data_IF_896778645183
#
_entry.id   IF_896778645183
#
_cell.length_a   1.000
_cell.length_b   1.000
_cell.length_c   1.000
_cell.angle_alpha   90.00
_cell.angle_beta   90.00
_cell.angle_gamma   90.00
#
_symmetry.space_group_name_H-M   'P 1'
#
loop_
_entity.id
_entity.type
_entity.pdbx_description
1 polymer ?
#
# COMPACT_ATOMS: atom_id res chain seq x y z
N UNK A 1 -41.12 3.70 -52.05
CA UNK A 1 -39.63 4.46 -51.92
C UNK A 1 -39.87 5.43 -51.56
N UNK A 2 -38.92 5.92 -50.37
CA UNK A 2 -37.65 5.92 -50.16
C UNK A 2 -37.74 6.96 -49.14
N UNK A 3 -37.79 7.29 -47.36
CA UNK A 3 -36.48 6.37 -47.05
C UNK A 3 -35.98 7.11 -45.63
N UNK A 4 -35.39 6.01 -44.36
CA UNK A 4 -35.10 6.83 -43.96
C UNK A 4 -35.10 7.61 -42.56
N UNK A 5 -35.31 7.20 -41.32
CA UNK A 5 -35.39 7.50 -40.29
C UNK A 5 -34.39 8.23 -39.70
N UNK A 6 -33.82 9.09 -38.41
CA UNK A 6 -32.83 10.01 -38.16
C UNK A 6 -32.82 9.38 -36.65
N UNK A 7 -32.60 8.06 -36.13
CA UNK A 7 -32.15 7.95 -34.72
C UNK A 7 -31.06 9.35 -34.43
N UNK A 8 -31.08 9.98 -33.79
CA UNK A 8 -29.89 11.02 -33.02
C UNK A 8 -30.04 10.17 -31.46
N UNK A 9 -29.29 9.08 -31.91
CA UNK A 9 -28.17 8.36 -30.56
C UNK A 9 -27.18 9.45 -29.74
N UNK A 10 -27.50 9.72 -28.47
CA UNK A 10 -26.82 10.38 -27.57
C UNK A 10 -25.84 9.33 -27.23
N UNK A 11 -24.78 9.98 -27.59
CA UNK A 11 -23.49 9.07 -26.73
C UNK A 11 -23.01 10.37 -25.74
N UNK A 12 -23.28 9.73 -24.57
CA UNK A 12 -23.30 10.33 -23.62
C UNK A 12 -22.09 9.59 -23.05
N UNK A 13 -21.09 9.68 -23.54
CA UNK A 13 -19.37 8.76 -23.26
C UNK A 13 -19.42 9.30 -21.44
N UNK A 14 -20.24 8.72 -20.84
CA UNK A 14 -19.65 8.59 -19.36
C UNK A 14 -18.83 8.20 -19.52
N UNK A 15 -17.84 8.86 -19.19
CA UNK A 15 -15.78 8.18 -18.87
C UNK A 15 -16.68 7.94 -17.26
N UNK A 16 -17.14 6.31 -17.32
CA UNK A 16 -17.01 5.91 -15.30
C UNK A 16 -15.23 5.65 -15.35
N UNK A 17 -14.80 6.99 -15.07
CA UNK A 17 -13.47 6.67 -14.39
C UNK A 17 -13.63 5.70 -13.02
N UNK A 18 -13.44 4.50 -13.03
CA UNK A 18 -13.89 3.76 -12.14
C UNK A 18 -12.93 4.11 -10.97
N UNK A 19 -13.39 4.86 -9.82
CA UNK A 19 -12.90 5.81 -8.63
C UNK A 19 -12.47 4.10 -8.06
N UNK A 20 -11.28 3.11 -8.49
CA UNK A 20 -10.38 2.12 -7.82
C UNK A 20 -10.20 3.37 -6.20
N UNK A 21 -10.49 3.27 -5.31
CA UNK A 21 -10.25 3.31 -3.82
C UNK A 21 -9.07 3.00 -3.30
N UNK A 22 -7.57 3.96 -4.12
CA UNK A 22 -6.65 3.47 -3.72
C UNK A 22 -6.83 3.75 -2.28
N UNK A 23 -5.99 3.06 -1.28
CA UNK A 23 -5.57 3.62 -0.07
C UNK A 23 -4.74 4.57 -0.09
N UNK A 24 -5.54 6.12 0.23
CA UNK A 24 -4.59 7.16 -0.20
C UNK A 24 -3.76 7.24 0.89
N UNK A 25 -2.36 7.06 0.32
CA UNK A 25 -1.23 7.14 1.02
C UNK A 25 -1.27 8.19 2.08
N UNK A 26 -1.78 9.28 1.36
CA UNK A 26 -1.91 10.48 2.10
C UNK A 26 -2.60 10.91 3.59
N UNK A 27 -3.70 10.03 2.97
CA UNK A 27 -4.82 9.73 4.39
C UNK A 27 -3.78 9.19 5.86
N UNK A 28 -3.02 8.23 5.63
CA UNK A 28 -2.52 7.68 6.38
C UNK A 28 -1.84 8.52 7.38
N UNK A 29 -1.58 7.99 8.88
CA UNK A 29 -0.93 8.61 9.97
C UNK A 29 0.93 8.27 10.11
N UNK A 30 0.99 9.48 10.45
CA UNK A 30 2.83 9.77 9.97
C UNK A 30 3.28 8.02 10.87
N UNK A 31 2.74 7.23 11.50
CA UNK A 31 3.65 6.06 12.26
C UNK A 31 3.66 4.85 11.15
N UNK A 32 2.25 5.07 10.33
CA UNK A 32 2.26 3.68 9.26
C UNK A 32 2.74 4.27 7.75
N UNK A 33 2.40 5.92 7.65
CA UNK A 33 3.70 6.08 6.41
C UNK A 33 5.49 5.84 6.57
N UNK A 34 5.86 5.99 7.80
CA UNK A 34 6.90 5.67 8.63
C UNK A 34 7.58 4.03 7.85
N UNK A 35 6.42 3.17 8.15
CA UNK A 35 6.71 1.75 7.42
C UNK A 35 6.31 2.02 6.40
N UNK A 36 5.53 2.38 5.47
CA UNK A 36 5.38 2.34 4.42
C UNK A 36 6.16 2.78 3.04
N UNK A 37 7.22 3.86 3.96
CA UNK A 37 8.01 4.42 3.57
C UNK A 37 9.35 3.53 3.38
N UNK A 38 9.62 2.70 4.06
CA UNK A 38 10.87 1.62 4.60
C UNK A 38 10.63 0.87 3.54
N UNK A 39 9.27 0.40 3.43
CA UNK A 39 9.37 -0.37 1.91
C UNK A 39 9.39 -0.05 0.66
N UNK A 40 8.96 1.48 0.51
CA UNK A 40 9.23 1.74 -0.53
C UNK A 40 11.00 1.77 -1.42
N UNK A 41 11.44 2.47 -0.08
CA UNK A 41 12.80 2.45 -0.43
C UNK A 41 13.46 1.33 -0.82
N UNK A 42 13.52 0.28 0.41
CA UNK A 42 13.85 -1.12 0.28
C UNK A 42 13.57 -1.90 -1.12
N UNK A 43 12.52 -1.60 -1.90
CA UNK A 43 12.11 -1.69 -3.25
C UNK A 43 12.98 -1.03 -4.16
N UNK A 44 12.75 0.60 -3.90
CA UNK A 44 13.50 1.18 -4.95
C UNK A 44 14.85 1.08 -4.93
N UNK A 45 15.91 0.35 -4.05
CA UNK A 45 17.07 -0.20 -3.85
C UNK A 45 17.44 -1.74 -3.90
N UNK A 46 16.51 -2.34 -4.13
CA UNK A 46 16.64 -3.57 -4.08
C UNK A 46 16.11 -4.10 -5.45
N UNK A 47 15.56 -3.40 -6.32
CA UNK A 47 15.13 -3.55 -7.74
C UNK A 47 15.62 -2.61 -8.46
N UNK A 48 17.02 -2.03 -8.42
CA UNK A 48 17.66 -1.20 -8.99
C UNK A 48 17.82 -0.98 -10.35
N UNK A 49 17.69 -2.89 -10.81
CA UNK A 49 17.72 -2.80 -12.36
C UNK A 49 16.64 -2.58 -13.35
N UNK A 50 15.72 -2.25 -12.30
CA UNK A 50 14.16 -1.35 -13.29
C UNK A 50 14.60 -0.11 -13.15
N UNK A 51 14.50 0.27 -14.52
CA UNK A 51 14.73 1.79 -14.28
C UNK A 51 13.39 2.74 -14.59
N UNK A 52 12.11 2.23 -13.38
CA UNK A 52 10.94 2.70 -12.92
C UNK A 52 11.17 2.72 -11.44
N UNK A 53 10.84 4.12 -11.20
CA UNK A 53 10.52 4.32 -9.88
C UNK A 53 8.98 3.77 -9.40
N UNK A 54 9.21 3.04 -8.27
CA UNK A 54 8.17 2.43 -7.80
C UNK A 54 7.63 2.63 -6.29
N UNK A 55 6.09 2.78 -6.03
CA UNK A 55 5.47 3.51 -5.29
C UNK A 55 4.14 2.42 -4.31
N UNK A 56 3.63 2.95 -3.57
CA UNK A 56 2.52 2.70 -2.88
C UNK A 56 1.56 2.48 -3.64
N UNK A 57 1.05 1.39 -3.65
CA UNK A 57 -0.27 0.96 -4.58
C UNK A 57 -1.64 0.86 -3.46
N UNK A 58 -1.43 -0.13 -2.34
CA UNK A 58 -2.26 -0.37 -1.54
C UNK A 58 -1.89 -1.47 0.46
N UNK A 59 -2.50 -1.22 0.60
CA UNK A 59 -2.34 -2.23 2.08
C UNK A 59 -2.98 -3.80 1.75
N UNK A 60 -2.28 -4.71 2.26
CA UNK A 60 -2.77 -6.04 2.07
C UNK A 60 -3.03 -6.28 3.24
N UNK A 61 -4.39 -7.10 3.33
CA UNK A 61 -5.12 -7.06 4.42
C UNK A 61 -4.94 -7.61 5.87
N UNK A 62 -3.66 -7.58 6.12
CA UNK A 62 -3.18 -8.15 7.54
C UNK A 62 -2.47 -6.76 8.20
N UNK A 63 -2.75 -5.73 8.60
CA UNK A 63 -1.86 -4.85 9.46
C UNK A 63 -2.30 -5.00 11.38
N UNK A 64 -1.30 -5.15 11.96
CA UNK A 64 -1.21 -4.95 13.01
C UNK A 64 0.03 -3.46 13.50
N UNK A 65 -0.72 -2.21 14.22
CA UNK A 65 1.00 -1.35 14.62
C UNK A 65 0.39 -1.48 15.62
N UNK A 66 1.13 -1.32 16.84
CA UNK A 66 0.60 -1.14 18.01
C UNK A 66 2.04 -0.86 17.92
N UNK A 67 2.48 0.06 19.58
CA UNK A 67 3.49 0.91 20.55
C UNK A 67 4.94 -0.41 20.41
N UNK A 68 4.58 -1.18 20.45
CA UNK A 68 5.60 -2.36 21.08
C UNK A 68 5.40 -3.61 19.60
N UNK A 69 4.53 -3.77 18.84
CA UNK A 69 4.76 -5.14 17.74
C UNK A 69 4.32 -3.93 16.50
N UNK A 70 4.50 -4.31 15.34
CA UNK A 70 4.50 -4.09 13.80
C UNK A 70 4.31 -4.67 13.05
N UNK A 71 3.16 -4.95 11.57
CA UNK A 71 3.58 -5.55 10.54
C UNK A 71 2.41 -5.25 9.55
N UNK A 72 3.15 -4.75 8.66
CA UNK A 72 3.17 -3.76 7.87
C UNK A 72 3.03 -4.26 6.55
N UNK A 73 2.15 -5.28 5.80
CA UNK A 73 1.91 -5.78 4.63
C UNK A 73 1.66 -5.08 2.97
N UNK A 74 2.46 -4.35 2.51
CA UNK A 74 2.02 -3.51 0.79
C UNK A 74 2.42 -4.26 0.07
N UNK A 75 1.67 -3.70 -1.02
CA UNK A 75 1.44 -3.64 -2.57
C UNK A 75 2.39 -2.83 -2.69
N UNK A 76 3.27 -2.64 -3.66
CA UNK A 76 3.87 -1.89 -4.30
C UNK A 76 4.08 -1.92 -6.04
N UNK A 77 3.84 -1.05 -6.46
CA UNK A 77 3.82 -1.07 -8.57
C UNK A 77 4.77 -0.20 -9.00
N UNK A 78 5.50 -0.21 -10.00
CA UNK A 78 6.18 0.80 -10.79
C UNK A 78 5.62 2.04 -11.34
N UNK A 79 5.89 2.90 -11.10
CA UNK A 79 5.58 3.94 -12.11
C UNK A 79 6.05 5.06 -13.65
N UNK A 80 5.59 5.23 -14.21
CA UNK A 80 5.99 5.61 -15.39
C UNK A 80 7.03 6.27 -15.09
N UNK A 81 7.71 7.31 -14.01
CA UNK A 81 8.75 8.04 -13.57
C UNK A 81 9.86 7.37 -13.74
N UNK A 82 11.05 7.49 -14.18
CA UNK A 82 12.52 7.41 -14.78
C UNK A 82 12.79 6.93 -13.13
N UNK A 83 13.35 6.08 -12.48
CA UNK A 83 14.48 5.58 -11.67
C UNK A 83 15.41 6.86 -11.17
N UNK A 84 15.40 7.83 -10.17
CA UNK A 84 16.26 8.45 -9.83
C UNK A 84 17.23 7.96 -8.66
N UNK A 85 18.74 7.05 -8.28
CA UNK A 85 19.17 7.12 -7.40
C UNK A 85 19.10 7.63 -6.15
N UNK A 86 18.62 8.96 -6.54
CA UNK A 86 18.44 9.94 -4.94
C UNK A 86 17.07 10.26 -4.25
N UNK A 87 16.24 9.52 -5.51
CA UNK A 87 14.84 9.31 -5.03
C UNK A 87 13.87 8.54 -5.27
N UNK A 88 14.22 7.63 -4.02
CA UNK A 88 13.63 6.50 -3.53
C UNK A 88 12.51 6.09 -2.43
N UNK A 89 12.00 7.48 -2.18
CA UNK A 89 10.66 7.65 -1.66
C UNK A 89 9.36 7.73 -2.31
N UNK A 90 8.14 8.17 -1.58
CA UNK A 90 6.89 7.97 -2.49
C UNK A 90 7.02 9.42 -3.54
N UNK A 91 6.36 9.31 -4.39
CA UNK A 91 6.28 10.15 -5.16
C UNK A 91 4.60 10.54 -5.69
N UNK A 92 4.02 11.90 -5.75
CA UNK A 92 2.39 12.08 -5.69
C UNK A 92 2.37 11.84 -7.11
N UNK A 93 3.63 12.69 -7.99
CA UNK A 93 3.64 13.31 -8.96
C UNK A 93 4.03 12.12 -10.50
N UNK A 94 4.07 10.87 -9.57
CA UNK A 94 4.53 9.88 -10.48
C UNK A 94 3.13 8.54 -10.66
N UNK A 95 2.57 8.84 -11.87
CA UNK A 95 1.17 7.90 -11.73
C UNK A 95 1.96 6.10 -12.27
N UNK A 96 0.90 5.17 -12.03
CA UNK A 96 1.33 3.80 -12.23
C UNK A 96 1.43 3.86 -13.69
N UNK A 97 2.17 2.28 -14.02
CA UNK A 97 1.76 2.03 -15.68
C UNK A 97 0.81 1.63 -15.98
N UNK A 98 -0.09 1.87 -16.88
CA UNK A 98 -1.18 1.40 -17.50
C UNK A 98 -1.31 0.13 -17.22
N UNK A 99 0.00 -0.76 -18.10
CA UNK A 99 0.26 -2.25 -18.33
C UNK A 99 1.30 -2.52 -16.63
N UNK A 100 -0.06 -3.65 -15.90
CA UNK A 100 1.08 -4.32 -14.84
C UNK A 100 2.17 -4.76 -15.40
N UNK A 101 3.44 -4.16 -15.21
CA UNK A 101 4.52 -5.43 -15.18
C UNK A 101 5.33 -5.97 -14.42
N UNK A 102 4.91 -5.54 -12.96
CA UNK A 102 5.77 -5.88 -11.80
C UNK A 102 4.54 -5.65 -10.95
N UNK A 103 4.41 -6.56 -9.79
CA UNK A 103 3.99 -6.80 -8.45
C UNK A 103 5.16 -7.07 -7.50
N UNK A 104 5.20 -5.74 -6.79
CA UNK A 104 6.70 -6.21 -5.30
C UNK A 104 5.34 -6.04 -4.21
N UNK A 105 5.47 -7.27 -3.10
CA UNK A 105 5.09 -7.49 -1.86
C UNK A 105 5.80 -7.42 -1.21
N UNK A 106 5.86 -6.10 -0.11
CA UNK A 106 6.97 -5.81 1.10
C UNK A 106 6.26 -5.83 2.19
N UNK A 107 6.69 -6.56 3.54
CA UNK A 107 6.12 -7.18 4.61
C UNK A 107 7.67 -6.10 5.79
N UNK A 108 7.11 -4.78 6.32
CA UNK A 108 7.92 -4.22 7.24
C UNK A 108 7.44 -4.41 9.01
N UNK A 109 8.09 -5.23 9.25
CA UNK A 109 7.79 -5.76 11.04
C UNK A 109 8.83 -6.20 12.23
N UNK A 110 8.08 -5.77 13.25
CA UNK A 110 9.13 -6.19 14.68
C UNK A 110 8.85 -7.77 14.48
N UNK A 111 10.55 -7.93 14.56
CA UNK A 111 11.24 -9.05 14.51
C UNK A 111 11.13 -9.70 16.19
N UNK A 112 11.00 -11.18 16.69
CA UNK A 112 11.16 -11.58 17.67
C UNK A 112 12.90 -10.73 18.39
N UNK A 113 12.97 -10.47 19.40
CA UNK A 113 13.93 -9.46 19.67
C UNK A 113 14.66 -7.84 19.40
N UNK A 114 12.99 -7.54 18.95
CA UNK A 114 12.79 -5.82 18.67
C UNK A 114 13.58 -5.23 17.98
N UNK A 115 14.40 -5.60 16.90
CA UNK A 115 15.05 -5.74 15.46
C UNK A 115 13.68 -5.69 14.27
N UNK A 116 14.38 -4.02 13.28
CA UNK A 116 13.29 -4.32 12.18
C UNK A 116 13.54 -4.99 10.68
N UNK A 117 12.53 -5.88 10.43
CA UNK A 117 12.82 -6.58 9.54
C UNK A 117 11.65 -5.85 8.49
N UNK A 118 12.77 -5.72 7.02
CA UNK A 118 11.67 -5.26 6.00
C UNK A 118 12.42 -6.18 4.79
N UNK A 119 11.01 -6.68 4.41
CA UNK A 119 11.33 -7.64 3.33
C UNK A 119 10.53 -7.94 1.80
N UNK A 120 11.07 -7.06 1.39
CA UNK A 120 10.34 -7.09 -0.44
C UNK A 120 10.99 -7.98 -1.28
N UNK A 121 9.66 -8.67 -1.88
CA UNK A 121 10.08 -9.54 -2.85
C UNK A 121 9.02 -9.33 -4.15
N UNK A 122 9.21 -9.91 -5.25
CA UNK A 122 7.94 -9.66 -6.56
C UNK A 122 6.52 -10.79 -5.84
N UNK A 123 5.77 -10.74 -6.31
CA UNK A 123 4.57 -10.89 -6.02
C UNK A 123 4.44 -12.90 -5.92
N UNK A 124 4.93 -13.14 -7.24
CA UNK A 124 4.96 -14.12 -7.38
C UNK A 124 5.83 -15.09 -6.36
N UNK A 125 6.81 -14.23 -5.98
CA UNK A 125 8.09 -15.20 -5.06
C UNK A 125 7.84 -15.23 -3.51
N UNK A 126 6.49 -14.75 -2.99
CA UNK A 126 5.91 -14.52 -1.50
C UNK A 126 5.90 -15.50 -0.76
N UNK A 127 5.75 -16.83 -1.79
CA UNK A 127 5.81 -18.34 -0.94
C UNK A 127 6.92 -18.79 -0.09
N UNK A 128 8.15 -18.18 -1.43
CA UNK A 128 9.44 -18.60 -0.82
C UNK A 128 10.10 -17.88 0.08
N UNK A 129 9.68 -16.63 0.62
CA UNK A 129 9.94 -15.48 1.34
C UNK A 129 9.20 -16.15 2.82
N UNK A 130 8.33 -16.52 2.71
CA UNK A 130 7.49 -17.57 4.10
C UNK A 130 8.57 -17.58 5.40
N UNK A 131 9.56 -18.25 5.22
CA UNK A 131 10.24 -18.45 6.26
C UNK A 131 11.16 -17.36 7.16
N UNK A 132 11.35 -16.65 6.16
CA UNK A 132 11.81 -14.86 6.64
C UNK A 132 10.99 -14.22 6.96
N UNK A 133 9.88 -14.13 6.37
CA UNK A 133 8.52 -13.80 7.03
C UNK A 133 8.07 -14.11 8.21
N UNK A 134 7.97 -15.72 8.41
CA UNK A 134 7.94 -16.19 9.62
C UNK A 134 8.49 -15.60 11.34
N UNK A 135 9.70 -14.78 10.94
CA UNK A 135 10.22 -14.24 12.17
C UNK A 135 10.14 -12.92 12.42
N UNK A 136 8.92 -12.06 11.70
CA UNK A 136 7.56 -11.58 12.44
C UNK A 136 6.77 -12.01 13.05
N UNK A 137 7.02 -11.34 14.53
CA UNK A 137 6.92 -11.96 15.69
C UNK A 137 5.26 -12.42 15.36
N UNK A 138 5.02 -14.14 15.39
CA UNK A 138 4.03 -14.69 15.70
C UNK A 138 3.32 -14.43 17.30
N UNK A 139 2.75 -13.65 17.58
CA UNK A 139 1.63 -13.47 18.24
C UNK A 139 0.26 -13.36 18.02
N UNK A 140 -0.56 -14.40 17.90
CA UNK A 140 -1.91 -15.14 17.52
C UNK A 140 -2.56 -13.84 18.67
N UNK A 141 -3.33 -13.29 18.11
CA UNK A 141 -4.46 -12.58 18.70
C UNK A 141 -4.38 -11.38 20.07
N UNK A 142 -3.73 -10.62 19.18
CA UNK A 142 -3.72 -8.80 19.55
C UNK A 142 -4.42 -7.74 18.65
N UNK A 143 -5.45 -7.89 19.00
CA UNK A 143 -6.65 -7.15 18.10
C UNK A 143 -6.18 -5.82 17.05
N UNK A 144 -5.56 -5.89 16.32
CA UNK A 144 -4.68 -5.32 15.66
C UNK A 144 -5.99 -3.85 14.73
N UNK A 145 -5.28 -2.96 14.83
CA UNK A 145 -6.13 -1.65 14.50
C UNK A 145 -6.75 -2.02 13.02
N UNK A 146 -7.93 -2.16 13.20
CA UNK A 146 -8.50 -2.25 11.00
C UNK A 146 -8.38 -1.03 10.74
N UNK A 147 -7.49 -1.17 9.34
CA UNK A 147 -7.47 -0.48 8.21
C UNK A 147 -8.30 0.89 8.52
N UNK A 148 -9.30 1.11 8.91
CA UNK A 148 -10.13 2.16 9.44
C UNK A 148 -9.73 3.17 10.20
N UNK A 149 -9.15 2.73 11.41
CA UNK A 149 -8.79 3.61 12.35
C UNK A 149 -7.37 3.68 12.01
N UNK A 150 -6.96 3.60 11.40
CA UNK A 150 -5.51 4.02 10.93
C UNK A 150 -5.82 5.49 9.88
N UNK A 151 -6.99 5.51 9.19
CA UNK A 151 -7.58 6.63 8.03
C UNK A 151 -7.97 7.98 9.01
N UNK A 152 -7.77 8.29 10.28
CA UNK A 152 -7.83 9.31 10.77
C UNK A 152 -7.54 9.95 11.50
N UNK A 153 -7.23 11.30 10.90
CA UNK A 153 -6.04 12.05 11.56
C UNK A 153 -6.88 13.49 11.37
N UNK A 154 -7.93 13.79 12.38
CA UNK A 154 -8.74 15.09 12.79
C UNK A 154 -9.36 14.78 13.86
N UNK A 155 -8.73 14.52 15.16
CA UNK A 155 -9.26 15.51 16.49
C UNK A 155 -8.44 14.65 17.55
N UNK A 156 -8.66 15.48 18.15
CA UNK A 156 -7.31 15.62 19.82
C UNK A 156 -8.22 13.77 20.13
N UNK A 157 -7.73 12.81 21.49
CA UNK A 157 -8.54 12.36 22.07
C UNK A 157 -9.11 12.58 22.85
N UNK A 158 -10.58 12.20 23.36
CA UNK A 158 -10.81 12.24 24.72
C UNK A 158 -10.84 11.04 25.16
N UNK A 159 -9.99 10.82 26.12
CA UNK A 159 -10.32 9.39 26.93
C UNK A 159 -11.53 9.62 26.81
N UNK A 160 -11.87 7.80 27.15
CA UNK A 160 -13.29 7.66 27.47
C UNK A 160 -14.36 6.49 26.70
N UNK A 161 -13.89 5.22 27.47
CA UNK A 161 -15.26 4.67 27.39
C UNK A 161 -15.79 3.94 28.93
N UNK A 162 -16.03 5.03 29.52
CA UNK A 162 -16.45 4.07 30.87
C UNK A 162 -17.76 3.52 30.33
N UNK A 163 -17.67 2.16 31.03
CA UNK A 163 -18.93 1.06 31.11
C UNK A 163 -19.72 0.82 30.14
N UNK A 164 -19.92 -0.30 29.84
CA UNK A 164 -21.37 -1.09 29.98
C UNK A 164 -21.40 -2.44 30.63
N UNK A 165 -22.53 -2.37 31.18
CA UNK A 165 -23.16 -3.50 31.91
C UNK A 165 -23.38 -4.99 31.55
#
# INVERSE_FOLDING_TARGET
>A
MNGAGLFLFLSAVVLLSSAYKWDNYDSFNKHLKTHIDKAIVEANMKFSAHSRHINFHRLVDRLSVTSQNYFVNVMLLPTICAKNETELRQRKDCPFQAKLTMVINCVVCSRRGGTELVNCVKHLDVKKSKEIRAECSDDHNTGGASILSLKTSHNEQPFGCIGCV
#
